data_IF_056537792185
#
_entry.id   IF_056537792185
#
_cell.length_a   1.000
_cell.length_b   1.000
_cell.length_c   1.000
_cell.angle_alpha   90.00
_cell.angle_beta   90.00
_cell.angle_gamma   90.00
#
_symmetry.space_group_name_H-M   'P 1'
#
loop_
_entity.id
_entity.type
_entity.pdbx_description
1 polymer ?
#
# COMPACT_ATOMS: atom_id res chain seq x y z
N UNK A 1 -21.41 58.40 30.55
CA UNK A 1 -20.73 59.25 29.53
C UNK A 1 -19.21 59.18 30.09
N UNK A 2 -18.40 58.87 29.31
CA UNK A 2 -16.49 58.41 29.18
C UNK A 2 -16.38 57.36 29.74
N UNK A 3 -15.67 56.60 29.23
CA UNK A 3 -14.43 55.67 29.44
C UNK A 3 -13.88 55.11 27.67
N UNK A 4 -13.08 55.68 26.85
CA UNK A 4 -11.93 55.45 25.78
C UNK A 4 -11.28 54.23 26.62
N UNK A 5 -11.09 52.82 25.46
CA UNK A 5 -10.05 52.82 25.42
C UNK A 5 -10.03 51.71 24.44
N UNK A 6 -9.49 52.01 23.18
CA UNK A 6 -9.05 50.78 22.20
C UNK A 6 -7.82 50.35 22.38
N UNK A 7 -7.20 48.93 22.81
CA UNK A 7 -6.31 48.12 23.01
C UNK A 7 -6.56 47.23 21.49
N UNK A 8 -5.65 47.70 20.32
CA UNK A 8 -5.05 47.06 19.42
C UNK A 8 -4.10 46.46 19.92
N UNK A 9 -4.34 45.09 19.78
CA UNK A 9 -3.11 44.13 20.32
C UNK A 9 -2.69 42.93 18.80
N UNK A 10 -1.92 43.82 18.01
CA UNK A 10 -1.13 43.48 16.99
C UNK A 10 -0.43 42.12 17.79
N UNK A 11 -0.38 41.06 17.34
CA UNK A 11 1.06 40.36 17.83
C UNK A 11 0.70 39.14 18.01
N UNK A 12 0.45 37.98 16.87
CA UNK A 12 0.27 37.12 16.81
C UNK A 12 0.85 36.35 14.93
N UNK A 13 1.89 36.87 15.02
CA UNK A 13 3.21 36.20 14.56
C UNK A 13 3.14 34.52 15.13
N UNK A 14 1.81 33.87 14.46
CA UNK A 14 1.77 32.45 14.72
C UNK A 14 3.10 32.32 13.51
N UNK A 15 4.32 32.21 13.80
CA UNK A 15 5.08 30.86 13.32
C UNK A 15 4.41 29.69 13.30
N UNK A 16 3.31 29.49 12.58
CA UNK A 16 3.13 28.10 11.96
C UNK A 16 3.87 27.38 11.51
N UNK A 17 5.03 26.82 12.71
CA UNK A 17 5.98 25.80 12.20
C UNK A 17 5.01 24.75 10.93
N UNK A 18 5.56 25.08 9.67
CA UNK A 18 5.34 24.14 8.60
C UNK A 18 5.76 23.21 9.38
N UNK A 19 5.00 21.85 9.96
CA UNK A 19 5.09 20.52 10.28
C UNK A 19 5.34 20.19 8.84
N UNK A 20 6.33 20.22 8.56
CA UNK A 20 6.49 18.83 7.55
C UNK A 20 5.64 17.78 8.21
N UNK A 21 5.15 17.36 8.05
CA UNK A 21 4.76 15.84 8.10
C UNK A 21 5.44 14.86 7.30
N UNK A 22 6.88 14.41 7.57
CA UNK A 22 7.19 13.62 6.64
C UNK A 22 6.48 12.55 6.69
N UNK A 23 5.81 12.35 5.63
CA UNK A 23 5.39 11.65 5.03
C UNK A 23 5.71 10.23 5.28
N UNK A 24 5.55 9.73 6.27
CA UNK A 24 5.93 7.80 6.52
C UNK A 24 6.11 7.42 5.40
N UNK A 25 7.13 7.27 4.80
CA UNK A 25 6.96 6.47 3.52
C UNK A 25 6.57 5.05 4.07
N UNK A 26 5.45 4.90 3.81
CA UNK A 26 4.54 3.53 3.60
C UNK A 26 5.88 2.43 4.04
N UNK A 27 6.08 1.68 4.93
CA UNK A 27 7.04 0.43 4.79
C UNK A 27 6.22 -0.49 4.09
N UNK A 28 7.50 -0.40 2.83
CA UNK A 28 6.92 -1.32 1.72
C UNK A 28 6.47 -2.83 2.58
N UNK A 29 5.29 -3.35 2.43
CA UNK A 29 5.35 -5.20 3.08
C UNK A 29 5.42 -5.56 2.17
N UNK A 30 6.37 -6.56 2.61
CA UNK A 30 6.48 -7.99 1.75
C UNK A 30 5.90 -9.13 2.11
N UNK A 31 5.99 -10.07 1.40
CA UNK A 31 4.97 -11.48 1.51
C UNK A 31 6.14 -12.32 1.25
N UNK A 32 6.34 -13.28 1.76
CA UNK A 32 6.91 -14.84 1.86
C UNK A 32 6.69 -15.63 1.06
N UNK A 33 7.32 -16.08 0.02
CA UNK A 33 6.78 -16.98 -0.99
C UNK A 33 7.67 -18.01 -1.41
N UNK A 34 8.03 -18.90 -0.74
CA UNK A 34 8.57 -20.00 -0.94
C UNK A 34 10.42 -19.66 -0.68
N UNK A 35 10.46 -19.05 0.61
CA UNK A 35 11.34 -18.88 1.50
C UNK A 35 12.11 -17.39 0.71
N UNK A 36 11.54 -16.57 -0.17
CA UNK A 36 11.82 -15.36 -1.17
C UNK A 36 10.65 -14.11 -0.36
N UNK A 37 11.38 -13.00 -0.66
CA UNK A 37 10.67 -11.43 -0.01
C UNK A 37 10.51 -11.40 -1.43
N UNK A 38 9.02 -10.87 -1.53
CA UNK A 38 8.05 -10.12 -2.67
C UNK A 38 7.72 -8.94 -1.98
N UNK A 39 7.45 -7.70 -2.92
CA UNK A 39 6.79 -6.90 -2.62
C UNK A 39 5.24 -6.84 -2.57
N UNK A 40 4.55 -6.60 -2.11
CA UNK A 40 3.04 -6.53 -1.61
C UNK A 40 2.52 -6.35 -3.43
N UNK A 41 2.93 -5.06 -3.63
CA UNK A 41 2.01 -4.47 -4.97
C UNK A 41 2.95 -5.50 -6.14
N UNK A 42 4.08 -5.62 -5.50
CA UNK A 42 4.40 -6.44 -7.24
C UNK A 42 3.72 -7.54 -7.36
N UNK A 43 3.65 -8.75 -6.45
CA UNK A 43 2.19 -10.00 -6.04
C UNK A 43 0.60 -9.21 -6.30
N UNK A 44 0.34 -8.65 -6.02
CA UNK A 44 -1.09 -7.90 -6.37
C UNK A 44 -0.68 -7.38 -7.65
N UNK A 45 -0.08 -6.31 -8.28
CA UNK A 45 0.31 -6.68 -9.85
C UNK A 45 0.44 -7.54 -10.63
N UNK A 46 1.07 -8.80 -10.42
CA UNK A 46 1.32 -9.64 -11.13
C UNK A 46 0.40 -11.05 -11.49
N UNK A 47 -0.36 -11.04 -9.98
CA UNK A 47 -2.09 -11.88 -9.87
C UNK A 47 -2.67 -11.08 -10.84
N UNK A 48 -2.97 -9.49 -10.56
CA UNK A 48 -4.04 -9.14 -11.58
C UNK A 48 -3.47 -8.99 -13.10
N UNK A 49 -2.20 -9.06 -13.35
CA UNK A 49 -2.06 -9.41 -14.80
C UNK A 49 -2.23 -10.63 -15.40
N UNK A 50 -1.32 -11.99 -14.40
CA UNK A 50 -1.91 -13.33 -14.93
C UNK A 50 -3.55 -13.93 -15.11
N UNK A 51 -4.44 -13.39 -13.94
CA UNK A 51 -5.85 -13.75 -14.09
C UNK A 51 -6.54 -12.80 -14.58
N UNK A 52 -6.32 -11.41 -15.18
CA UNK A 52 -7.03 -10.58 -15.71
C UNK A 52 -8.22 -9.91 -14.80
N UNK A 53 -7.60 -9.91 -13.65
CA UNK A 53 -8.30 -8.99 -12.60
C UNK A 53 -8.01 -7.75 -12.13
N UNK A 54 -8.76 -6.63 -11.54
CA UNK A 54 -8.69 -5.55 -11.28
C UNK A 54 -7.36 -5.63 -9.54
N UNK A 55 -6.74 -5.16 -9.99
CA UNK A 55 -5.52 -5.31 -8.68
C UNK A 55 -5.88 -4.90 -7.76
N UNK A 56 -7.27 -4.18 -7.04
CA UNK A 56 -8.05 -4.63 -5.90
C UNK A 56 -8.89 -4.73 -5.26
N UNK A 57 -9.17 -5.50 -6.00
CA UNK A 57 -10.14 -6.71 -5.66
C UNK A 57 -9.13 -8.12 -5.15
N UNK A 58 -7.67 -8.06 -4.90
CA UNK A 58 -6.89 -8.98 -4.51
C UNK A 58 -6.50 -8.85 -3.42
N UNK A 59 -6.62 -9.66 -2.33
CA UNK A 59 -5.95 -9.22 -1.04
C UNK A 59 -5.38 -10.15 -0.36
N UNK A 60 -4.25 -10.83 0.16
CA UNK A 60 -3.32 -10.94 0.87
C UNK A 60 -4.06 -11.56 2.47
N UNK A 61 -4.44 -12.61 2.94
CA UNK A 61 -4.75 -12.96 3.96
C UNK A 61 -2.76 -13.93 4.37
N UNK A 62 -2.28 -13.69 5.41
CA UNK A 62 -1.17 -13.49 6.25
C UNK A 62 -1.56 -14.80 6.95
N UNK A 63 -2.79 -15.04 7.34
CA UNK A 63 -2.96 -16.24 8.24
C UNK A 63 -3.01 -17.34 7.93
N UNK A 64 -3.66 -17.83 6.50
CA UNK A 64 -4.27 -18.52 5.51
C UNK A 64 -3.39 -18.91 4.19
N UNK A 65 -2.40 -17.64 4.71
CA UNK A 65 -1.56 -17.76 3.17
C UNK A 65 -1.91 -18.13 1.53
N UNK A 66 -2.94 -17.25 1.75
CA UNK A 66 -4.05 -16.99 0.69
C UNK A 66 -4.12 -15.87 0.12
N UNK A 67 -4.41 -15.85 -1.43
CA UNK A 67 -4.23 -14.93 -2.47
C UNK A 67 -6.42 -15.03 -2.28
N UNK A 68 -6.86 -13.99 -1.91
CA UNK A 68 -8.52 -13.99 -1.66
C UNK A 68 -8.75 -12.86 -2.50
N UNK A 69 -10.00 -13.00 -3.33
CA UNK A 69 -10.82 -12.30 -4.80
C UNK A 69 -11.78 -12.31 -4.44
N UNK A 70 -12.25 -10.97 -3.72
CA UNK A 70 -13.69 -10.62 -2.65
C UNK A 70 -14.98 -11.17 -3.91
N UNK A 71 -15.17 -10.70 -4.98
CA UNK A 71 -15.84 -10.70 -5.95
C UNK A 71 -16.10 -11.92 -6.34
N UNK A 72 -15.03 -12.62 -6.44
CA UNK A 72 -15.38 -14.40 -7.04
C UNK A 72 -15.61 -15.37 -5.86
N UNK A 73 -15.59 -14.89 -5.05
CA UNK A 73 -15.22 -15.88 -3.72
C UNK A 73 -14.27 -16.86 -3.73
N UNK A 74 -13.29 -16.84 -4.21
CA UNK A 74 -12.17 -17.06 -4.85
C UNK A 74 -10.68 -16.72 -4.06
N UNK A 75 -10.26 -18.19 -3.70
CA UNK A 75 -9.07 -18.23 -2.64
C UNK A 75 -8.39 -18.82 -3.36
N UNK A 76 -6.21 -18.67 -3.22
CA UNK A 76 -5.46 -19.10 -4.10
C UNK A 76 -4.43 -19.20 -2.66
N UNK A 77 -3.86 -20.62 -2.84
CA UNK A 77 -2.97 -20.56 -2.14
C UNK A 77 -1.37 -19.99 -2.91
N UNK A 78 -1.03 -18.70 -1.97
CA UNK A 78 -0.09 -17.84 -2.42
C UNK A 78 1.28 -18.98 -3.01
N UNK A 79 1.84 -20.04 -2.48
CA UNK A 79 2.44 -21.23 -3.02
C UNK A 79 2.96 -21.36 -4.15
N UNK A 80 1.33 -21.55 -4.47
CA UNK A 80 1.08 -22.00 -6.13
C UNK A 80 1.47 -20.85 -7.09
N UNK A 81 1.39 -19.92 -6.45
CA UNK A 81 2.17 -18.74 -7.41
C UNK A 81 3.21 -18.20 -7.56
N UNK A 82 3.95 -18.98 -6.73
CA UNK A 82 5.79 -18.54 -6.21
C UNK A 82 6.46 -18.93 -7.96
N UNK A 83 6.35 -20.25 -8.84
CA UNK A 83 6.65 -20.28 -10.01
C UNK A 83 6.19 -19.13 -10.56
N UNK A 84 5.47 -18.53 -10.87
CA UNK A 84 4.92 -17.45 -11.53
C UNK A 84 5.21 -16.06 -11.19
N UNK A 85 5.61 -15.81 -9.90
CA UNK A 85 5.65 -14.35 -9.42
C UNK A 85 7.51 -14.44 -10.05
N UNK A 86 8.09 -15.88 -9.37
CA UNK A 86 9.60 -16.06 -10.23
C UNK A 86 9.78 -15.84 -11.63
N UNK A 87 9.05 -16.24 -12.51
CA UNK A 87 9.39 -15.58 -13.96
C UNK A 87 8.72 -14.38 -14.15
N UNK A 88 8.07 -13.68 -13.22
CA UNK A 88 8.01 -12.51 -14.07
C UNK A 88 9.30 -11.52 -13.87
N UNK A 89 9.41 -11.73 -12.06
CA UNK A 89 10.87 -11.36 -11.37
C UNK A 89 12.47 -11.52 -12.60
N UNK A 90 12.42 -12.50 -12.55
CA UNK A 90 13.34 -12.81 -13.70
C UNK A 90 12.96 -12.42 -15.44
N UNK A 91 12.23 -11.33 -15.42
CA UNK A 91 11.62 -11.41 -17.25
C UNK A 91 11.61 -12.52 -18.10
N UNK A 92 11.48 -13.55 -17.89
CA UNK A 92 11.12 -14.94 -18.54
C UNK A 92 9.25 -14.64 -18.78
N UNK A 93 8.26 -14.07 -18.53
CA UNK A 93 7.37 -13.58 -18.99
C UNK A 93 7.25 -12.57 -20.17
N UNK A 94 7.49 -12.88 -21.19
CA UNK A 94 7.17 -12.25 -22.21
C UNK A 94 6.30 -13.29 -23.23
N UNK A 95 4.79 -12.66 -22.93
CA UNK A 95 4.03 -12.72 -23.39
C UNK A 95 2.97 -11.66 -22.92
#
# INVERSE_FOLDING_TARGET
>A
MKRYLMFIALLGLGFGACKKEEAVKSKEETILIDGEEYEKDFVYKTTSRILALPKDSIYYNPLTHTLNIDYLNFSMDIEKFGPDLRNVKTGKYEK
#
